data_IF_365727750501
#
_entry.id   IF_365727750501
#
_cell.length_a   1.000
_cell.length_b   1.000
_cell.length_c   1.000
_cell.angle_alpha   90.00
_cell.angle_beta   90.00
_cell.angle_gamma   90.00
#
_symmetry.space_group_name_H-M   'P 1'
#
loop_
_entity.id
_entity.type
_entity.pdbx_description
1 polymer ?
#
# COMPACT_ATOMS: atom_id res chain seq x y z
N UNK A 1 -19.92 -44.61 12.55
CA UNK A 1 -19.00 -44.88 11.71
C UNK A 1 -18.55 -43.79 11.53
N UNK A 2 -17.13 -43.13 11.96
CA UNK A 2 -16.19 -42.10 11.81
C UNK A 2 -15.52 -42.52 10.81
N UNK A 3 -15.55 -41.73 9.66
CA UNK A 3 -14.66 -41.66 8.82
C UNK A 3 -13.79 -40.74 8.72
N UNK A 4 -12.18 -41.37 8.76
CA UNK A 4 -11.13 -40.82 9.19
C UNK A 4 -10.86 -39.60 7.92
N UNK A 5 -10.37 -38.63 8.33
CA UNK A 5 -10.42 -37.90 7.50
C UNK A 5 -8.88 -37.46 7.15
N UNK A 6 -8.70 -37.19 6.02
CA UNK A 6 -7.03 -37.00 5.55
C UNK A 6 -6.95 -35.80 4.99
N UNK A 7 -6.35 -34.97 5.49
CA UNK A 7 -6.18 -33.47 5.33
C UNK A 7 -4.69 -33.61 5.75
N UNK A 8 -3.92 -32.99 4.47
CA UNK A 8 -2.42 -33.27 4.51
C UNK A 8 -2.03 -32.43 5.71
N UNK A 9 -1.04 -32.71 6.59
CA UNK A 9 -0.56 -31.91 7.70
C UNK A 9 0.85 -30.46 6.90
N UNK A 10 0.54 -29.48 7.39
CA UNK A 10 1.55 -28.74 6.78
C UNK A 10 2.37 -28.93 8.39
N UNK A 11 3.45 -29.58 7.69
CA UNK A 11 4.83 -29.48 8.87
C UNK A 11 5.79 -28.89 8.50
N UNK A 12 6.12 -27.62 9.44
CA UNK A 12 7.29 -26.85 9.60
C UNK A 12 8.65 -27.78 9.33
N UNK A 13 9.48 -27.52 9.27
CA UNK A 13 10.86 -28.04 9.95
C UNK A 13 11.03 -27.11 11.59
N UNK A 14 11.57 -28.06 12.25
CA UNK A 14 12.01 -27.60 13.70
C UNK A 14 13.67 -27.62 13.55
N UNK A 15 13.55 -26.22 13.58
CA UNK A 15 15.12 -25.44 13.53
C UNK A 15 15.83 -26.49 15.20
N UNK A 16 17.07 -27.66 14.86
CA UNK A 16 17.92 -28.50 15.77
C UNK A 16 18.17 -27.44 16.90
N UNK A 17 18.22 -27.05 18.14
CA UNK A 17 18.59 -26.37 19.12
C UNK A 17 20.52 -27.18 19.23
N UNK A 18 21.36 -26.13 19.35
CA UNK A 18 22.32 -26.72 19.59
C UNK A 18 22.78 -25.46 20.65
N UNK A 19 22.46 -26.56 21.92
CA UNK A 19 23.74 -25.95 23.27
C UNK A 19 23.01 -24.77 24.40
N UNK A 20 23.03 -25.37 25.06
CA UNK A 20 22.80 -24.39 26.38
C UNK A 20 24.13 -24.01 26.52
N UNK A 21 24.52 -22.66 26.92
CA UNK A 21 25.59 -22.36 27.89
C UNK A 21 25.10 -20.80 28.33
N UNK A 22 25.10 -21.40 29.60
CA UNK A 22 24.52 -20.17 30.66
C UNK A 22 25.27 -18.78 30.58
N UNK A 23 25.07 -17.96 30.65
CA UNK A 23 25.93 -16.59 30.78
C UNK A 23 24.81 -15.64 32.13
N UNK A 24 25.48 -15.66 32.80
CA UNK A 24 24.89 -14.56 33.59
C UNK A 24 24.86 -13.54 33.30
N UNK A 25 24.02 -12.31 33.96
CA UNK A 25 23.30 -11.28 33.58
C UNK A 25 24.57 -10.34 33.92
N UNK A 26 24.96 -9.41 33.42
CA UNK A 26 25.48 -8.05 33.88
C UNK A 26 24.45 -7.01 34.63
N UNK A 27 24.78 -6.40 35.89
CA UNK A 27 24.04 -5.55 36.49
C UNK A 27 24.06 -4.27 36.34
N UNK A 28 22.65 -3.54 36.32
CA UNK A 28 22.18 -2.33 35.98
C UNK A 28 23.59 -1.23 36.35
N UNK A 29 23.33 -0.12 35.69
CA UNK A 29 23.55 1.26 36.19
C UNK A 29 22.94 1.98 36.60
N UNK A 30 22.66 3.02 37.17
CA UNK A 30 21.68 3.90 38.03
C UNK A 30 21.08 5.00 37.16
N UNK A 31 19.65 5.46 36.84
CA UNK A 31 18.85 6.08 36.48
C UNK A 31 19.49 8.05 36.59
N UNK A 32 19.24 8.46 35.57
CA UNK A 32 19.36 10.08 36.19
C UNK A 32 18.48 10.95 35.10
N UNK A 33 17.90 12.08 35.86
CA UNK A 33 16.35 12.63 36.00
C UNK A 33 16.65 13.27 34.58
N UNK A 34 15.54 12.89 34.15
CA UNK A 34 15.48 14.30 32.85
C UNK A 34 14.93 15.60 33.43
N UNK A 35 15.62 16.41 32.89
CA UNK A 35 15.69 17.90 32.49
C UNK A 35 15.41 18.45 31.34
N UNK A 36 14.55 19.20 31.22
CA UNK A 36 13.94 20.08 29.65
C UNK A 36 15.01 21.19 29.77
N UNK A 37 15.33 21.38 28.45
CA UNK A 37 16.04 22.57 27.86
C UNK A 37 15.11 23.90 27.83
N UNK A 38 15.39 24.78 28.67
CA UNK A 38 14.42 25.79 28.36
C UNK A 38 14.80 26.60 27.25
N UNK A 39 13.57 26.99 26.42
CA UNK A 39 14.14 27.84 25.72
C UNK A 39 13.67 29.69 25.56
N UNK A 40 14.72 30.08 26.21
CA UNK A 40 14.16 31.69 25.77
C UNK A 40 14.31 32.54 24.62
N UNK A 41 14.06 32.56 23.71
CA UNK A 41 13.44 33.91 22.85
C UNK A 41 15.07 34.47 22.60
N UNK A 42 14.92 35.44 21.46
CA UNK A 42 14.71 35.00 19.87
C UNK A 42 15.52 35.80 19.05
N UNK A 43 15.46 35.00 17.36
CA UNK A 43 16.87 35.56 16.67
C UNK A 43 17.54 34.08 15.57
N UNK A 44 16.85 34.52 14.63
CA UNK A 44 16.87 33.65 13.22
C UNK A 44 18.49 33.72 12.75
N UNK A 45 19.51 33.31 12.72
CA UNK A 45 20.29 33.42 12.02
C UNK A 45 20.00 32.80 10.35
N UNK A 46 19.34 34.07 9.61
CA UNK A 46 19.93 34.04 8.17
C UNK A 46 21.08 34.42 8.09
N UNK A 47 21.56 33.25 6.91
CA UNK A 47 23.62 33.54 6.30
C UNK A 47 23.08 35.07 5.79
N UNK A 48 24.02 36.12 6.09
CA UNK A 48 24.51 36.90 5.42
C UNK A 48 24.90 36.94 4.58
N UNK A 49 24.68 37.15 3.28
CA UNK A 49 25.92 37.78 2.20
C UNK A 49 26.42 39.13 2.66
N UNK A 50 27.73 38.71 2.36
CA UNK A 50 28.29 39.96 2.45
C UNK A 50 28.91 40.39 1.09
N UNK A 51 28.24 41.59 0.24
CA UNK A 51 28.47 42.50 -0.90
C UNK A 51 30.02 42.53 -0.75
N UNK A 52 31.53 42.00 -1.04
CA UNK A 52 32.43 42.55 -1.31
C UNK A 52 33.68 42.02 -2.89
N UNK A 53 33.44 42.87 -3.61
CA UNK A 53 34.42 42.43 -4.61
C UNK A 53 35.28 41.20 -4.80
N UNK A 54 34.90 40.34 -5.55
CA UNK A 54 35.74 39.91 -6.61
C UNK A 54 35.66 40.25 -8.20
N UNK A 55 37.20 40.32 -8.46
CA UNK A 55 37.46 40.79 -9.76
C UNK A 55 36.62 40.13 -10.82
N UNK A 56 37.09 40.57 -11.72
CA UNK A 56 36.18 40.32 -13.10
C UNK A 56 37.19 38.93 -13.80
N UNK A 57 36.92 37.44 -13.62
CA UNK A 57 37.63 36.72 -14.43
C UNK A 57 36.97 36.44 -15.84
N UNK A 58 37.19 37.34 -17.02
CA UNK A 58 36.94 36.88 -17.98
C UNK A 58 38.06 35.97 -18.77
N UNK A 59 37.97 34.72 -19.21
CA UNK A 59 38.47 33.75 -19.62
C UNK A 59 37.36 33.11 -20.68
N UNK A 60 37.45 34.03 -21.74
CA UNK A 60 36.88 33.23 -23.26
C UNK A 60 38.29 33.25 -23.77
N UNK A 61 38.68 32.15 -24.37
CA UNK A 61 39.52 31.48 -25.39
C UNK A 61 38.64 31.77 -26.50
N UNK A 62 39.17 33.01 -27.55
CA UNK A 62 39.03 32.45 -28.89
C UNK A 62 39.54 31.34 -29.86
N UNK A 63 38.74 30.63 -30.11
CA UNK A 63 39.64 29.81 -31.70
C UNK A 63 40.61 30.66 -32.74
N UNK A 64 41.94 30.72 -32.88
CA UNK A 64 42.52 31.27 -33.56
C UNK A 64 41.91 30.10 -35.00
N UNK A 65 41.93 31.11 -35.90
CA UNK A 65 41.68 30.39 -37.44
C UNK A 65 43.07 30.48 -38.03
N UNK A 66 43.92 29.19 -38.24
CA UNK A 66 44.74 29.18 -39.10
C UNK A 66 44.55 28.83 -40.34
N UNK A 67 44.99 29.97 -40.98
CA UNK A 67 45.03 29.92 -42.60
C UNK A 67 45.24 28.98 -42.94
N UNK A 68 45.06 28.35 -43.50
CA UNK A 68 46.05 27.02 -44.79
C UNK A 68 45.78 26.97 -45.92
N UNK A 69 46.52 27.56 -46.72
CA UNK A 69 45.98 27.49 -48.35
C UNK A 69 46.77 26.74 -49.00
N UNK A 70 45.66 25.88 -49.59
CA UNK A 70 46.27 24.64 -50.77
C UNK A 70 46.72 23.46 -50.92
N UNK A 71 46.25 22.68 -51.12
CA UNK A 71 46.45 21.76 -52.04
C UNK A 71 45.60 20.43 -52.73
N UNK A 72 44.54 20.69 -53.78
CA UNK A 72 44.25 19.67 -54.47
C UNK A 72 42.98 19.09 -53.99
N UNK A 73 41.83 19.16 -54.39
CA UNK A 73 41.11 18.14 -54.66
C UNK A 73 39.39 19.31 -54.89
N UNK A 74 38.71 18.91 -55.73
CA UNK A 74 37.57 19.49 -55.50
C UNK A 74 36.62 18.66 -55.16
N UNK A 75 35.77 19.10 -54.10
CA UNK A 75 34.51 18.85 -53.77
C UNK A 75 33.97 19.28 -53.27
N UNK A 76 32.58 19.68 -53.67
CA UNK A 76 31.43 20.72 -52.74
C UNK A 76 31.60 20.38 -51.57
N UNK A 77 31.81 21.00 -50.43
CA UNK A 77 31.67 21.49 -49.21
C UNK A 77 30.22 21.72 -48.39
N UNK A 78 29.22 20.93 -48.73
CA UNK A 78 27.42 21.06 -48.40
C UNK A 78 27.93 20.65 -47.42
N UNK A 79 26.88 22.23 -46.85
CA UNK A 79 26.01 22.32 -45.94
C UNK A 79 25.29 20.95 -45.68
N UNK A 80 25.64 19.84 -46.18
CA UNK A 80 23.90 19.05 -45.99
C UNK A 80 24.23 17.45 -45.29
N UNK A 81 25.93 17.68 -44.95
CA UNK A 81 25.89 16.25 -43.91
C UNK A 81 26.27 16.79 -42.66
N UNK A 82 25.87 18.15 -42.00
CA UNK A 82 26.36 18.55 -40.72
C UNK A 82 24.67 18.22 -39.66
N UNK A 83 24.51 17.00 -38.98
CA UNK A 83 23.26 16.94 -38.52
C UNK A 83 22.99 18.50 -37.92
N UNK A 84 21.89 18.95 -37.81
CA UNK A 84 20.99 20.15 -37.45
C UNK A 84 21.76 20.61 -35.90
N UNK A 85 22.39 21.57 -36.01
CA UNK A 85 22.79 22.57 -34.54
C UNK A 85 21.81 22.25 -33.56
N UNK A 86 20.41 22.20 -33.63
CA UNK A 86 19.36 21.53 -32.52
C UNK A 86 20.12 19.56 -32.06
N UNK A 87 20.04 18.97 -32.80
CA UNK A 87 20.45 17.49 -32.63
C UNK A 87 21.79 17.53 -31.66
N UNK A 88 22.69 18.35 -32.18
CA UNK A 88 24.23 18.71 -31.00
C UNK A 88 23.78 19.53 -30.14
N UNK A 89 22.88 20.27 -30.13
CA UNK A 89 22.06 20.68 -28.40
C UNK A 89 21.22 19.79 -28.09
N UNK A 90 21.20 18.52 -28.34
CA UNK A 90 20.05 17.74 -27.69
C UNK A 90 18.56 18.10 -27.55
N UNK A 91 17.90 18.67 -28.08
CA UNK A 91 16.61 19.09 -28.92
C UNK A 91 15.89 18.83 -30.23
N UNK A 92 15.53 17.46 -29.74
CA UNK A 92 14.56 16.86 -30.67
C UNK A 92 13.32 17.48 -31.04
N UNK A 93 13.02 18.71 -31.86
CA UNK A 93 12.01 18.84 -32.38
C UNK A 93 10.87 18.71 -32.87
N UNK A 94 11.11 17.36 -33.55
CA UNK A 94 10.07 16.42 -34.15
C UNK A 94 9.65 15.47 -32.73
N UNK A 95 10.28 15.19 -32.08
CA UNK A 95 9.69 14.39 -30.52
C UNK A 95 8.78 15.47 -29.98
N UNK A 96 9.45 16.58 -29.38
CA UNK A 96 8.73 17.57 -28.51
C UNK A 96 7.30 17.74 -29.32
N UNK A 97 7.19 17.73 -30.76
CA UNK A 97 5.92 18.16 -31.62
C UNK A 97 5.32 17.02 -31.64
N UNK A 98 5.45 15.69 -31.84
CA UNK A 98 5.03 14.38 -31.55
C UNK A 98 4.09 14.34 -30.15
N UNK A 99 5.17 14.39 -29.12
CA UNK A 99 4.95 14.70 -27.79
C UNK A 99 3.57 15.34 -27.51
N UNK A 100 3.68 16.70 -28.15
CA UNK A 100 2.38 17.69 -27.96
C UNK A 100 1.38 17.18 -28.50
N UNK A 101 1.17 16.79 -30.16
CA UNK A 101 0.22 16.55 -30.51
C UNK A 101 -0.48 15.30 -29.60
N UNK A 102 0.10 14.20 -29.23
CA UNK A 102 -0.42 13.24 -28.37
C UNK A 102 -1.04 13.41 -27.24
N UNK A 103 -0.43 14.50 -26.34
CA UNK A 103 -1.28 15.43 -25.50
C UNK A 103 -2.62 16.08 -26.09
N UNK A 104 -2.57 16.73 -26.91
CA UNK A 104 -3.89 17.46 -27.41
C UNK A 104 -4.52 16.63 -27.30
N UNK A 105 -4.76 15.31 -27.67
CA UNK A 105 -5.72 14.73 -28.67
C UNK A 105 -6.47 13.73 -27.10
N UNK A 106 -7.24 14.32 -26.36
CA UNK A 106 -7.97 13.61 -25.50
C UNK A 106 -8.66 11.77 -25.39
N UNK A 107 -8.59 11.66 -26.38
CA UNK A 107 -8.81 10.04 -27.21
C UNK A 107 -7.92 8.90 -27.02
N UNK A 108 -6.78 9.22 -27.59
CA UNK A 108 -6.14 8.32 -28.15
C UNK A 108 -4.17 9.34 -27.54
N UNK A 109 -4.00 8.90 -26.52
CA UNK A 109 -2.69 9.37 -26.33
C UNK A 109 -1.48 7.72 -26.07
N UNK A 110 -0.50 8.67 -26.87
CA UNK A 110 0.31 7.18 -27.30
C UNK A 110 1.75 7.67 -26.17
N UNK A 111 1.36 6.21 -25.19
CA UNK A 111 2.36 6.30 -23.98
C UNK A 111 3.78 6.13 -24.37
N UNK A 112 4.15 5.05 -25.44
CA UNK A 112 5.93 4.75 -25.70
C UNK A 112 6.54 6.09 -26.41
N UNK A 113 5.76 7.34 -26.77
CA UNK A 113 6.72 8.45 -26.92
C UNK A 113 7.45 8.92 -25.81
N UNK A 114 6.50 9.11 -24.36
CA UNK A 114 7.02 9.78 -23.15
C UNK A 114 8.02 8.39 -22.49
N UNK A 115 8.20 7.14 -22.70
CA UNK A 115 9.14 6.76 -22.19
C UNK A 115 10.94 7.70 -22.41
N UNK A 116 11.32 8.47 -23.08
CA UNK A 116 12.17 9.14 -23.21
C UNK A 116 11.95 10.19 -22.75
N UNK A 117 12.91 10.58 -21.49
CA UNK A 117 12.17 12.64 -20.97
C UNK A 117 13.37 12.92 -21.95
N UNK A 118 12.52 14.80 -22.21
CA UNK A 118 13.17 15.75 -22.78
C UNK A 118 12.84 17.00 -22.02
N UNK A 119 13.82 17.69 -21.53
CA UNK A 119 13.66 19.07 -20.73
C UNK A 119 13.19 20.39 -21.65
N UNK A 120 13.57 20.02 -22.66
CA UNK A 120 13.10 21.52 -23.58
C UNK A 120 11.80 21.57 -23.81
N UNK A 121 11.13 20.21 -24.64
CA UNK A 121 9.33 20.91 -24.64
C UNK A 121 8.91 21.43 -23.16
N UNK A 122 8.66 20.83 -22.18
CA UNK A 122 8.50 21.29 -20.75
C UNK A 122 8.50 22.91 -20.52
N UNK A 123 10.49 23.44 -20.32
CA UNK A 123 11.01 24.37 -20.00
C UNK A 123 10.19 25.24 -21.46
N UNK A 124 9.88 24.87 -22.71
CA UNK A 124 9.43 26.30 -23.64
C UNK A 124 7.68 26.33 -23.36
N UNK A 125 7.18 25.30 -22.62
CA UNK A 125 5.92 25.43 -21.78
C UNK A 125 5.84 26.30 -20.83
N UNK A 126 6.51 26.25 -19.89
CA UNK A 126 6.62 27.15 -18.69
C UNK A 126 7.32 28.80 -19.37
N UNK A 127 8.01 28.65 -20.18
CA UNK A 127 8.26 29.83 -20.65
C UNK A 127 6.91 30.87 -21.02
N UNK A 128 6.24 29.72 -22.33
CA UNK A 128 4.68 30.38 -22.99
C UNK A 128 4.03 30.53 -21.44
N UNK A 129 3.81 30.03 -20.38
CA UNK A 129 2.78 29.81 -19.61
C UNK A 129 3.22 31.39 -18.67
N UNK A 130 4.54 31.74 -18.51
CA UNK A 130 5.08 32.35 -17.68
C UNK A 130 5.03 34.22 -18.70
N UNK A 131 4.87 33.65 -19.99
CA UNK A 131 4.95 35.13 -20.75
C UNK A 131 3.22 35.49 -20.82
N UNK A 132 2.53 34.82 -21.00
CA UNK A 132 0.73 34.54 -20.60
C UNK A 132 0.41 35.50 -19.57
N UNK A 133 0.95 35.16 -18.35
CA UNK A 133 0.79 35.50 -17.08
C UNK A 133 1.23 36.70 -16.70
N UNK A 134 2.50 37.17 -17.28
CA UNK A 134 2.73 38.56 -17.80
C UNK A 134 2.20 39.27 -18.37
N UNK A 135 1.87 38.84 -19.43
CA UNK A 135 0.66 39.53 -20.69
C UNK A 135 -0.40 39.86 -19.62
N UNK A 136 -1.08 38.91 -18.93
CA UNK A 136 -2.15 39.21 -17.77
C UNK A 136 -1.38 40.17 -16.55
N UNK A 137 -0.66 40.71 -16.81
CA UNK A 137 -0.22 41.83 -15.62
C UNK A 137 0.37 40.86 -14.25
N UNK A 138 0.40 39.79 -13.93
CA UNK A 138 0.45 38.64 -12.77
C UNK A 138 1.81 38.14 -13.18
N UNK A 139 2.82 38.87 -11.89
CA UNK A 139 4.23 38.10 -11.98
C UNK A 139 4.78 36.90 -11.06
N UNK A 140 4.03 35.93 -11.26
CA UNK A 140 3.87 35.04 -10.75
C UNK A 140 5.21 33.99 -10.74
N UNK A 141 6.30 34.00 -11.97
CA UNK A 141 7.45 33.18 -12.31
C UNK A 141 7.90 32.15 -11.23
N UNK A 142 8.48 32.84 -10.15
CA UNK A 142 9.04 31.74 -8.62
C UNK A 142 7.53 30.30 -8.41
N UNK A 143 6.43 31.24 -7.97
CA UNK A 143 5.31 30.16 -7.47
C UNK A 143 5.32 28.72 -8.45
N UNK A 144 5.13 29.65 -10.06
CA UNK A 144 4.53 28.28 -10.87
C UNK A 144 6.18 27.08 -11.03
N UNK A 145 7.20 28.14 -10.80
CA UNK A 145 8.53 27.14 -11.09
C UNK A 145 8.40 26.61 -9.64
N UNK A 146 8.17 26.39 -8.51
CA UNK A 146 8.28 26.01 -7.36
C UNK A 146 7.06 24.88 -7.13
N UNK A 147 5.95 25.53 -7.87
CA UNK A 147 4.94 24.28 -7.77
C UNK A 147 4.94 23.33 -8.52
N UNK A 148 5.66 23.23 -9.83
CA UNK A 148 6.32 22.40 -10.48
C UNK A 148 7.48 21.48 -9.97
N UNK A 149 8.54 21.89 -9.69
CA UNK A 149 9.18 21.31 -8.87
C UNK A 149 8.43 20.44 -7.65
N UNK A 150 7.42 21.11 -6.71
CA UNK A 150 7.49 20.59 -5.90
C UNK A 150 6.25 19.24 -6.20
N UNK A 151 5.91 19.40 -7.45
CA UNK A 151 4.67 18.40 -8.07
C UNK A 151 5.40 17.52 -9.03
N UNK A 152 6.81 17.62 -9.01
CA UNK A 152 7.88 16.68 -9.97
C UNK A 152 8.40 15.39 -8.55
N UNK A 153 8.96 16.45 -7.61
CA UNK A 153 9.10 15.41 -6.47
C UNK A 153 7.54 14.85 -5.73
N UNK A 154 6.70 15.13 -5.73
CA UNK A 154 5.76 14.04 -5.09
C UNK A 154 5.77 13.11 -6.17
N UNK A 155 5.30 13.08 -7.36
CA UNK A 155 5.02 12.48 -8.64
C UNK A 155 6.56 11.15 -8.43
N UNK A 156 7.68 11.94 -8.41
CA UNK A 156 8.72 10.81 -8.12
C UNK A 156 8.43 9.93 -7.70
N UNK A 157 8.56 10.91 -5.71
CA UNK A 157 7.94 9.36 -4.73
C UNK A 157 6.63 8.60 -4.82
N UNK A 158 5.93 9.39 -5.19
CA UNK A 158 4.26 8.58 -5.70
C UNK A 158 4.67 7.49 -6.30
N UNK A 159 5.55 7.95 -7.51
CA UNK A 159 5.36 6.82 -8.92
C UNK A 159 6.67 5.37 -7.61
N UNK A 160 7.32 5.88 -7.94
CA UNK A 160 8.55 4.87 -7.49
C UNK A 160 8.00 4.30 -6.36
N UNK A 161 7.05 4.67 -5.25
CA UNK A 161 6.42 3.88 -4.39
C UNK A 161 5.42 3.07 -4.96
N UNK A 162 5.01 3.22 -5.78
CA UNK A 162 3.86 2.53 -7.23
C UNK A 162 4.72 1.34 -7.69
N UNK A 163 5.78 1.69 -7.99
CA UNK A 163 6.41 0.79 -9.13
C UNK A 163 7.49 -0.55 -8.09
N UNK A 164 7.49 0.14 -6.56
CA UNK A 164 8.54 -0.42 -5.88
C UNK A 164 9.94 -1.03 -6.73
N UNK A 165 10.35 -2.04 -5.87
CA UNK A 165 12.07 -2.56 -6.43
C UNK A 165 12.36 -2.39 -7.86
N UNK A 166 11.43 -2.08 -8.57
CA UNK A 166 11.64 -1.70 -9.92
C UNK A 166 11.65 -0.50 -10.91
N UNK A 167 11.48 0.64 -9.92
CA UNK A 167 11.14 1.53 -10.03
C UNK A 167 12.35 2.57 -10.87
N UNK A 168 12.27 2.54 -12.30
CA UNK A 168 12.72 3.44 -13.59
C UNK A 168 12.55 4.63 -13.47
N UNK A 169 11.80 5.41 -12.82
CA UNK A 169 11.46 7.20 -13.52
C UNK A 169 12.03 7.30 -12.59
N UNK A 170 12.81 8.22 -13.23
CA UNK A 170 14.08 9.14 -12.88
C UNK A 170 13.34 10.67 -12.68
N UNK A 171 13.57 11.38 -11.90
CA UNK A 171 13.27 12.74 -11.49
C UNK A 171 13.02 13.20 -12.89
N UNK A 172 13.82 13.41 -13.64
CA UNK A 172 14.09 13.98 -14.85
C UNK A 172 13.25 14.03 -15.95
N UNK A 173 12.91 12.37 -16.00
CA UNK A 173 11.68 12.20 -16.73
C UNK A 173 10.04 12.63 -15.96
N UNK A 174 10.17 12.34 -14.48
CA UNK A 174 8.69 13.28 -13.89
C UNK A 174 8.61 14.35 -14.34
N UNK A 175 9.70 15.58 -13.64
CA UNK A 175 9.64 16.66 -14.28
C UNK A 175 9.41 17.12 -15.53
N UNK A 176 9.86 16.15 -16.72
CA UNK A 176 9.13 16.19 -17.95
C UNK A 176 7.71 15.68 -18.44
N UNK A 177 7.31 14.98 -17.80
CA UNK A 177 6.11 14.27 -18.34
C UNK A 177 4.60 15.67 -17.18
N UNK A 178 4.99 16.07 -16.19
CA UNK A 178 4.06 17.15 -15.83
C UNK A 178 4.48 18.37 -16.53
N UNK A 179 5.75 18.73 -17.24
CA UNK A 179 5.46 20.05 -17.52
C UNK A 179 4.55 20.14 -19.09
N UNK A 180 4.67 18.55 -19.87
CA UNK A 180 3.71 18.02 -20.89
C UNK A 180 2.48 17.95 -20.56
N UNK A 181 1.96 17.81 -19.43
CA UNK A 181 0.61 17.64 -18.83
C UNK A 181 0.08 18.92 -18.13
N UNK A 182 0.92 20.10 -18.56
CA UNK A 182 0.57 20.99 -18.15
C UNK A 182 0.09 22.09 -19.30
N UNK A 183 0.25 21.39 -20.86
CA UNK A 183 0.43 22.05 -21.55
C UNK A 183 -1.68 22.38 -21.91
N UNK A 184 -2.71 21.86 -21.56
CA UNK A 184 -3.79 22.42 -21.70
C UNK A 184 -3.73 23.97 -20.79
N UNK A 185 -2.97 23.82 -19.52
CA UNK A 185 -3.33 25.18 -18.89
C UNK A 185 -2.55 26.13 -19.30
N UNK A 186 -1.85 25.84 -20.28
CA UNK A 186 -0.70 27.01 -20.84
C UNK A 186 -1.87 27.33 -22.19
N UNK A 187 -2.46 26.42 -22.94
CA UNK A 187 -3.29 26.89 -23.91
C UNK A 187 -4.96 27.71 -22.84
N UNK A 188 -5.42 27.21 -21.68
CA UNK A 188 -6.04 27.98 -21.06
C UNK A 188 -5.62 29.70 -20.82
N UNK A 189 -4.21 29.36 -20.42
CA UNK A 189 -3.97 31.12 -20.25
C UNK A 189 -3.68 31.92 -21.50
N UNK A 190 -3.47 31.40 -22.34
CA UNK A 190 -3.81 32.22 -23.84
C UNK A 190 -5.10 32.55 -23.89
N UNK A 191 -5.79 31.65 -24.16
CA UNK A 191 -7.18 32.02 -24.29
C UNK A 191 -8.14 33.25 -23.03
N UNK A 192 -7.53 32.96 -21.35
CA UNK A 192 -7.83 33.94 -21.00
C UNK A 192 -7.36 35.22 -21.20
N UNK A 193 -6.40 35.53 -21.71
CA UNK A 193 -6.03 37.37 -22.31
C UNK A 193 -7.59 37.87 -23.15
N UNK A 194 -8.49 36.78 -23.99
CA UNK A 194 -9.23 37.18 -24.90
C UNK A 194 -10.80 37.30 -24.34
N UNK A 195 -10.62 36.92 -23.34
CA UNK A 195 -12.23 36.26 -22.80
C UNK A 195 -12.37 36.91 -21.53
N UNK A 196 -13.68 37.62 -21.51
CA UNK A 196 -14.36 38.62 -20.22
C UNK A 196 -14.14 37.98 -18.72
N UNK A 197 -13.87 38.38 -18.31
CA UNK A 197 -14.12 38.13 -16.66
C UNK A 197 -15.74 37.48 -16.49
N UNK A 198 -16.10 36.59 -15.48
CA UNK A 198 -17.51 35.62 -15.21
C UNK A 198 -17.29 34.46 -14.86
N UNK A 199 -18.78 34.23 -15.14
CA UNK A 199 -19.01 32.19 -14.76
C UNK A 199 -18.44 31.45 -16.17
N UNK A 200 -18.22 31.98 -17.74
CA UNK A 200 -17.39 31.28 -18.25
C UNK A 200 -16.25 30.85 -18.24
N UNK A 201 -15.45 32.10 -17.71
CA UNK A 201 -13.91 31.77 -17.77
C UNK A 201 -13.80 30.68 -16.55
N UNK A 202 -14.40 30.68 -15.63
CA UNK A 202 -14.77 29.84 -14.25
C UNK A 202 -14.38 28.85 -14.57
N UNK A 203 -16.13 27.97 -15.46
CA UNK A 203 -16.28 26.70 -16.36
C UNK A 203 -15.28 26.10 -17.32
N UNK A 204 -14.66 27.58 -17.88
CA UNK A 204 -13.78 26.92 -18.78
C UNK A 204 -12.15 26.55 -18.39
N UNK A 205 -12.18 27.24 -17.02
CA UNK A 205 -10.98 27.04 -16.17
C UNK A 205 -10.84 25.42 -15.41
N UNK A 206 -12.33 25.28 -14.94
CA UNK A 206 -12.99 23.44 -14.42
C UNK A 206 -12.72 22.66 -15.54
N UNK A 207 -13.09 22.94 -17.09
CA UNK A 207 -12.91 21.82 -18.19
C UNK A 207 -11.57 21.52 -18.10
N UNK A 208 -10.69 23.02 -18.01
CA UNK A 208 -9.14 22.84 -18.84
C UNK A 208 -8.39 21.85 -17.50
N UNK A 209 -8.68 22.14 -16.42
CA UNK A 209 -8.28 21.55 -15.61
C UNK A 209 -8.55 20.14 -15.18
N UNK A 210 -9.71 19.61 -15.54
CA UNK A 210 -10.44 18.32 -15.88
C UNK A 210 -9.38 17.48 -16.77
N UNK A 211 -9.08 18.53 -18.23
CA UNK A 211 -8.33 17.68 -19.15
C UNK A 211 -6.83 17.42 -18.62
N UNK A 212 -6.08 18.38 -18.12
CA UNK A 212 -4.87 18.43 -17.69
C UNK A 212 -4.92 17.05 -16.67
N UNK A 213 -5.67 16.95 -15.89
CA UNK A 213 -5.72 16.28 -14.35
C UNK A 213 -5.74 14.95 -15.34
N UNK A 214 -6.59 15.06 -16.25
CA UNK A 214 -7.11 13.33 -17.09
C UNK A 214 -6.26 13.05 -18.05
N UNK A 215 -5.08 13.84 -18.51
CA UNK A 215 -4.24 13.74 -19.64
C UNK A 215 -2.92 12.62 -18.38
N UNK A 216 -2.37 13.83 -17.68
CA UNK A 216 -1.57 13.49 -16.08
C UNK A 216 -1.93 11.64 -15.82
N UNK A 217 -3.39 11.73 -15.14
CA UNK A 217 -3.34 10.32 -14.88
C UNK A 217 -3.61 9.26 -15.66
N UNK A 218 -3.71 9.69 -17.45
CA UNK A 218 -3.32 8.85 -18.20
C UNK A 218 -2.23 8.23 -18.43
N UNK A 219 -1.11 9.31 -18.65
CA UNK A 219 0.08 9.20 -18.77
C UNK A 219 0.56 8.23 -17.79
N UNK A 220 0.31 8.33 -16.30
CA UNK A 220 1.00 8.04 -14.71
C UNK A 220 0.76 6.44 -14.92
N UNK A 221 -0.66 6.48 -15.22
CA UNK A 221 -1.22 4.80 -15.17
C UNK A 221 -0.43 3.75 -16.18
N UNK A 222 -0.75 4.40 -17.24
CA UNK A 222 0.10 3.80 -18.47
C UNK A 222 1.60 3.59 -18.16
N UNK A 223 3.00 4.41 -17.79
CA UNK A 223 4.30 4.29 -17.37
C UNK A 223 4.01 3.07 -16.18
N UNK A 224 2.93 3.99 -15.42
CA UNK A 224 3.03 2.62 -13.96
C UNK A 224 2.62 1.28 -14.57
N UNK A 225 1.79 1.00 -15.66
CA UNK A 225 1.57 -0.55 -16.32
C UNK A 225 2.12 -1.00 -16.92
N UNK A 226 3.39 -0.47 -17.09
CA UNK A 226 4.43 -0.85 -17.78
C UNK A 226 5.76 -1.51 -16.73
N UNK A 227 5.46 -1.39 -15.40
CA UNK A 227 6.45 -2.16 -14.71
C UNK A 227 5.15 -3.24 -14.32
N UNK A 228 5.85 -4.38 -15.49
CA UNK A 228 5.01 -5.54 -14.97
C UNK A 228 5.46 -6.33 -13.87
N UNK A 229 4.32 -6.57 -12.83
CA UNK A 229 4.84 -6.30 -11.92
C UNK A 229 5.30 -5.24 -11.27
N UNK A 230 4.05 -4.51 -10.19
CA UNK A 230 4.30 -4.44 -9.29
C UNK A 230 3.05 -3.54 -8.54
N UNK A 231 1.92 -4.07 -7.81
CA UNK A 231 2.39 -4.26 -6.52
C UNK A 231 2.47 -3.41 -5.16
N UNK A 232 2.97 -2.20 -5.86
CA UNK A 232 3.12 -1.05 -4.80
C UNK A 232 1.74 -0.61 -3.81
N UNK A 233 0.64 -0.57 -4.23
CA UNK A 233 -0.59 -1.28 -3.76
C UNK A 233 -0.94 -3.13 -3.42
N UNK A 234 -0.75 -2.74 -2.22
CA UNK A 234 -0.80 -4.61 -1.82
C UNK A 234 -1.89 -4.92 -2.64
N UNK A 235 -2.51 -5.31 -3.47
CA UNK A 235 -3.16 -5.71 -4.52
C UNK A 235 -3.26 -7.43 -3.64
N UNK A 236 -4.33 -7.39 -2.97
CA UNK A 236 -4.57 -8.88 -1.95
C UNK A 236 -5.07 -9.40 -3.03
N UNK A 237 -4.31 -10.39 -3.53
CA UNK A 237 -4.81 -11.53 -4.51
C UNK A 237 -5.85 -12.26 -3.98
N UNK A 238 -6.57 -12.50 -2.87
CA UNK A 238 -7.12 -13.28 -1.87
C UNK A 238 -7.78 -12.82 -0.68
N UNK A 239 -8.21 -13.59 0.09
CA UNK A 239 -8.50 -13.10 1.42
C UNK A 239 -8.03 -14.54 2.31
N UNK A 240 -7.98 -13.92 3.87
CA UNK A 240 -7.20 -15.01 4.61
C UNK A 240 -8.33 -15.05 5.75
N UNK A 241 -8.60 -16.11 6.10
CA UNK A 241 -9.22 -15.99 7.23
C UNK A 241 -8.27 -16.92 8.37
N UNK A 242 -8.43 -16.55 9.76
CA UNK A 242 -7.54 -16.97 10.73
C UNK A 242 -8.39 -17.41 11.92
N UNK A 243 -8.60 -19.56 11.74
CA UNK A 243 -9.62 -19.33 12.96
C UNK A 243 -10.66 -18.95 13.10
N UNK A 244 -11.94 -18.67 12.53
CA UNK A 244 -12.82 -17.56 12.15
C UNK A 244 -13.89 -18.24 13.02
N UNK A 245 -14.24 -17.37 13.46
CA UNK A 245 -15.31 -17.78 14.84
C UNK A 245 -16.29 -18.51 14.16
N UNK A 246 -17.55 -19.63 15.08
CA UNK A 246 -18.14 -20.33 14.24
C UNK A 246 -19.40 -20.27 15.35
N UNK A 247 -20.43 -20.02 14.48
CA UNK A 247 -22.04 -20.14 15.17
C UNK A 247 -22.36 -21.17 15.36
N UNK A 248 -22.59 -22.11 16.33
CA UNK A 248 -22.92 -23.68 16.34
C UNK A 248 -24.25 -23.87 16.14
N UNK A 249 -25.25 -22.54 16.32
CA UNK A 249 -26.58 -22.20 15.60
C UNK A 249 -26.88 -22.78 13.93
N UNK A 250 -25.51 -22.36 13.41
CA UNK A 250 -26.05 -22.26 11.65
C UNK A 250 -26.53 -23.21 11.06
N UNK A 251 -27.88 -23.49 10.55
CA UNK A 251 -28.63 -24.27 9.90
C UNK A 251 -28.11 -25.82 9.54
N UNK A 252 -27.19 -25.33 8.72
CA UNK A 252 -26.43 -26.17 7.43
C UNK A 252 -25.30 -26.62 8.22
N UNK A 253 -25.24 -27.36 9.87
CA UNK A 253 -24.91 -27.73 10.71
C UNK A 253 -25.35 -29.01 11.09
N UNK A 254 -25.51 -30.06 11.13
CA UNK A 254 -25.94 -31.38 11.82
C UNK A 254 -26.13 -31.11 13.74
N UNK A 255 -27.68 -30.93 13.64
CA UNK A 255 -27.93 -30.68 15.40
C UNK A 255 -26.91 -31.85 16.03
N UNK A 256 -26.23 -33.43 16.12
CA UNK A 256 -25.69 -33.93 16.56
C UNK A 256 -24.35 -33.45 16.36
N UNK A 257 -23.81 -33.35 15.73
CA UNK A 257 -22.50 -32.42 15.88
C UNK A 257 -22.08 -31.11 15.80
N UNK A 258 -23.05 -30.34 16.23
CA UNK A 258 -22.68 -29.24 16.98
C UNK A 258 -22.60 -29.38 18.12
N UNK A 259 -23.77 -30.24 19.08
CA UNK A 259 -24.08 -30.42 20.00
C UNK A 259 -22.61 -31.04 20.49
N UNK A 260 -22.16 -32.31 20.10
CA UNK A 260 -20.42 -32.71 20.87
C UNK A 260 -19.90 -31.59 20.31
N UNK A 261 -19.75 -30.67 19.58
CA UNK A 261 -18.76 -29.90 19.76
C UNK A 261 -18.36 -28.48 20.67
N UNK A 262 -19.85 -28.43 20.73
CA UNK A 262 -20.76 -27.64 22.12
C UNK A 262 -20.49 -27.79 23.46
N UNK A 263 -20.56 -29.73 23.73
CA UNK A 263 -20.27 -30.44 25.02
C UNK A 263 -18.98 -30.08 25.14
N UNK A 264 -17.86 -29.60 24.37
CA UNK A 264 -16.36 -29.87 24.23
C UNK A 264 -15.97 -28.20 24.74
N UNK A 265 -16.77 -27.60 24.79
CA UNK A 265 -16.15 -26.20 25.35
C UNK A 265 -16.22 -26.10 27.02
N UNK A 266 -15.94 -25.06 27.66
CA UNK A 266 -16.01 -25.03 28.86
C UNK A 266 -17.67 -24.58 29.13
N UNK A 267 -18.01 -25.17 30.46
CA UNK A 267 -19.10 -25.06 31.11
C UNK A 267 -19.71 -23.74 30.78
N UNK A 268 -18.91 -22.66 31.62
CA UNK A 268 -19.54 -21.46 31.80
C UNK A 268 -18.96 -20.65 30.41
N UNK A 269 -19.08 -20.78 28.84
CA UNK A 269 -19.03 -20.73 27.24
C UNK A 269 -20.02 -21.25 27.33
N UNK A 270 -20.33 -22.51 27.48
CA UNK A 270 -21.91 -23.07 27.07
C UNK A 270 -23.01 -22.50 27.75
N UNK A 271 -22.94 -21.61 28.90
CA UNK A 271 -24.09 -21.02 29.47
C UNK A 271 -24.19 -19.52 28.43
N UNK A 272 -22.77 -18.82 28.59
CA UNK A 272 -22.39 -17.24 27.76
C UNK A 272 -23.03 -17.41 26.82
N UNK A 273 -22.77 -18.73 25.55
CA UNK A 273 -23.49 -18.56 24.44
C UNK A 273 -25.24 -18.69 24.61
N UNK A 274 -25.55 -19.75 25.33
CA UNK A 274 -27.03 -19.65 25.32
C UNK A 274 -27.50 -17.81 25.89
N UNK A 275 -26.72 -17.39 26.52
CA UNK A 275 -27.23 -16.20 26.89
C UNK A 275 -27.07 -15.01 25.69
N UNK A 276 -25.80 -15.19 25.16
CA UNK A 276 -26.06 -14.84 24.02
C UNK A 276 -26.95 -14.77 22.55
N UNK A 277 -27.21 -16.38 22.56
CA UNK A 277 -28.25 -16.20 21.50
C UNK A 277 -29.85 -15.96 21.74
N UNK A 278 -30.06 -16.84 23.05
CA UNK A 278 -31.58 -16.37 23.63
C UNK A 278 -31.97 -14.78 23.84
N UNK A 279 -30.81 -14.29 25.01
CA UNK A 279 -31.32 -13.22 25.69
C UNK A 279 -29.89 -12.15 25.13
N UNK A 280 -29.72 -11.68 24.20
CA UNK A 280 -28.70 -10.76 23.96
C UNK A 280 -28.56 -9.14 24.57
N UNK A 281 -29.42 -8.91 25.09
CA UNK A 281 -30.22 -7.58 25.58
C UNK A 281 -28.74 -8.00 27.27
N UNK A 282 -28.68 -9.24 27.51
CA UNK A 282 -28.79 -9.40 29.24
C UNK A 282 -26.75 -9.91 28.79
N UNK A 283 -26.06 -9.79 27.54
CA UNK A 283 -24.84 -10.26 27.48
C UNK A 283 -23.79 -8.94 27.71
N UNK A 284 -24.51 -7.62 27.74
CA UNK A 284 -23.40 -6.91 28.54
C UNK A 284 -23.39 -7.13 29.87
N UNK A 285 -24.46 -7.09 31.31
CA UNK A 285 -24.39 -7.29 32.33
C UNK A 285 -24.00 -8.74 32.90
N UNK A 286 -24.68 -10.12 32.09
CA UNK A 286 -23.27 -11.05 32.25
C UNK A 286 -21.96 -11.00 32.33
N UNK A 287 -21.64 -10.31 31.60
CA UNK A 287 -19.96 -10.24 30.91
C UNK A 287 -19.10 -9.22 32.45
N UNK A 288 -19.84 -8.72 33.10
CA UNK A 288 -19.85 -7.81 33.77
C UNK A 288 -19.94 -7.67 35.24
N UNK A 289 -20.42 -9.40 35.08
CA UNK A 289 -20.24 -9.89 36.99
C UNK A 289 -19.64 -10.13 37.61
N UNK A 290 -19.75 -9.67 38.84
CA UNK A 290 -18.43 -10.20 39.95
C UNK A 290 -18.28 -11.54 40.30
N UNK A 291 -18.96 -11.80 40.62
CA UNK A 291 -19.97 -13.23 41.24
C UNK A 291 -19.40 -14.54 40.49
N UNK A 292 -19.50 -14.43 39.34
CA UNK A 292 -19.12 -15.25 38.66
C UNK A 292 -17.75 -14.83 37.14
N UNK A 293 -17.30 -15.65 36.22
CA UNK A 293 -16.14 -15.25 35.55
C UNK A 293 -17.28 -15.57 34.04
N UNK A 294 -17.25 -14.27 33.70
CA UNK A 294 -17.83 -14.58 32.02
C UNK A 294 -17.52 -14.72 30.94
N UNK A 295 -17.52 -15.01 29.69
CA UNK A 295 -17.42 -15.25 28.50
C UNK A 295 -15.41 -15.25 28.59
N UNK A 296 -15.06 -16.93 28.37
CA UNK A 296 -13.77 -17.20 28.54
C UNK A 296 -12.60 -16.12 27.75
N UNK A 297 -12.98 -15.59 26.63
CA UNK A 297 -12.43 -14.87 25.75
C UNK A 297 -12.20 -13.54 26.24
N UNK A 298 -13.18 -13.24 26.84
CA UNK A 298 -13.14 -11.94 27.45
C UNK A 298 -12.69 -11.23 29.08
N UNK A 299 -12.77 -12.32 29.30
CA UNK A 299 -12.10 -12.79 30.92
C UNK A 299 -10.75 -13.44 31.02
N UNK A 300 -10.14 -12.91 29.64
CA UNK A 300 -8.37 -13.63 29.26
C UNK A 300 -8.12 -15.06 29.84
N UNK A 301 -9.26 -16.07 30.29
CA UNK A 301 -9.01 -17.23 31.03
C UNK A 301 -9.74 -18.33 30.08
N UNK A 302 -9.59 -18.22 28.50
CA UNK A 302 -9.61 -19.38 27.55
C UNK A 302 -8.29 -20.50 27.66
N UNK A 303 -8.92 -21.54 27.05
CA UNK A 303 -8.21 -22.55 26.94
C UNK A 303 -7.08 -22.75 25.94
N UNK A 304 -5.78 -22.57 26.26
CA UNK A 304 -4.35 -22.33 25.48
C UNK A 304 -4.13 -23.63 24.92
N UNK A 305 -3.43 -24.45 24.27
CA UNK A 305 -2.78 -25.24 23.68
C UNK A 305 -1.14 -25.19 24.66
N UNK A 306 -0.19 -25.79 24.48
CA UNK A 306 0.96 -25.79 25.07
C UNK A 306 2.08 -24.68 24.30
N UNK A 307 1.69 -25.14 23.11
CA UNK A 307 2.33 -24.11 22.30
C UNK A 307 2.26 -22.69 22.18
N UNK A 308 0.70 -22.32 22.22
CA UNK A 308 0.62 -21.62 22.68
C UNK A 308 1.10 -20.53 24.01
N UNK A 309 0.93 -21.57 24.87
CA UNK A 309 1.38 -21.04 26.10
C UNK A 309 3.28 -21.03 25.93
N UNK A 310 4.07 -20.86 24.93
CA UNK A 310 5.38 -21.11 24.70
C UNK A 310 5.42 -19.59 23.72
N UNK A 311 4.10 -19.14 23.46
CA UNK A 311 4.70 -18.01 22.54
C UNK A 311 4.82 -16.84 23.38
N UNK A 312 6.01 -16.51 22.87
CA UNK A 312 6.55 -15.11 23.68
C UNK A 312 5.74 -13.98 22.99
N UNK A 313 4.18 -13.91 23.48
CA UNK A 313 3.72 -12.86 23.07
C UNK A 313 4.17 -11.70 23.87
N UNK A 314 5.21 -10.28 23.23
CA UNK A 314 5.33 -9.78 23.47
C UNK A 314 4.57 -8.61 24.00
N UNK A 315 4.58 -8.43 25.69
CA UNK A 315 3.66 -8.06 26.62
C UNK A 315 3.00 -6.74 26.08
N UNK A 316 3.78 -6.20 25.42
CA UNK A 316 3.98 -4.65 24.13
C UNK A 316 2.45 -4.62 23.51
N UNK A 317 2.76 -5.67 23.08
CA UNK A 317 2.08 -5.99 21.55
C UNK A 317 1.03 -6.42 21.50
N UNK A 318 0.58 -7.61 22.56
CA UNK A 318 -0.62 -7.54 23.37
C UNK A 318 -1.35 -6.47 23.88
N UNK A 319 -0.54 -5.46 24.89
CA UNK A 319 -1.81 -4.59 24.99
C UNK A 319 -1.93 -3.10 24.52
N UNK A 320 -0.79 -3.17 23.92
CA UNK A 320 -1.35 -2.32 22.30
C UNK A 320 -2.29 -2.54 21.83
N UNK A 321 -2.46 -3.95 21.39
CA UNK A 321 -3.59 -4.34 20.38
C UNK A 321 -4.73 -4.19 21.37
N UNK A 322 -4.99 -4.70 22.54
CA UNK A 322 -6.48 -4.50 23.41
C UNK A 322 -6.57 -3.15 23.56
N UNK A 323 -5.79 -2.50 23.40
CA UNK A 323 -6.07 -1.28 23.57
C UNK A 323 -6.50 -0.95 22.32
N UNK A 324 -6.01 -0.92 21.38
CA UNK A 324 -6.39 -0.54 19.69
C UNK A 324 -8.42 -0.95 19.99
N UNK A 325 -8.59 -2.74 20.31
CA UNK A 325 -9.29 -3.24 20.03
C UNK A 325 -11.06 -1.84 20.44
N UNK A 326 -10.57 -2.13 21.90
CA UNK A 326 -11.44 -1.30 22.76
C UNK A 326 -11.31 0.11 22.15
N UNK A 327 -11.34 0.98 21.39
CA UNK A 327 -11.25 2.51 21.04
C UNK A 327 -12.63 2.61 20.79
N UNK A 328 -13.75 1.79 21.02
CA UNK A 328 -15.13 2.45 20.68
C UNK A 328 -15.79 2.25 21.77
N UNK A 329 -15.67 1.67 23.05
CA UNK A 329 -15.92 0.86 24.26
C UNK A 329 -15.99 -0.12 24.44
N UNK A 330 -15.95 -1.18 25.51
CA UNK A 330 -16.00 -2.49 25.75
C UNK A 330 -17.63 -2.76 24.81
N UNK A 331 -18.38 -1.97 24.99
CA UNK A 331 -19.91 -2.76 24.79
C UNK A 331 -19.81 -3.05 22.96
N UNK A 332 -19.01 -2.19 22.40
CA UNK A 332 -19.20 -1.90 20.79
C UNK A 332 -17.93 -2.62 20.49
N UNK A 333 -17.00 -2.56 20.68
CA UNK A 333 -16.48 -3.64 20.32
C UNK A 333 -16.13 -5.21 20.63
N UNK A 334 -16.38 -5.31 22.25
CA UNK A 334 -16.83 -7.10 22.67
C UNK A 334 -18.21 -7.68 22.97
N UNK A 335 -18.90 -6.60 23.45
CA UNK A 335 -20.28 -7.64 23.96
C UNK A 335 -21.01 -7.43 22.61
N UNK A 336 -20.78 -6.74 21.48
CA UNK A 336 -22.08 -5.64 20.53
C UNK A 336 -21.03 -7.44 19.51
N UNK A 337 -19.61 -7.63 18.94
CA UNK A 337 -19.02 -8.55 18.67
C UNK A 337 -19.63 -9.95 18.60
N UNK A 338 -19.69 -10.23 20.26
CA UNK A 338 -20.00 -11.15 20.77
C UNK A 338 -21.90 -11.85 19.88
N UNK A 339 -22.34 -10.64 20.34
CA UNK A 339 -24.37 -10.49 20.21
C UNK A 339 -24.18 -10.95 18.35
N UNK A 340 -22.76 -10.16 17.66
CA UNK A 340 -22.63 -10.29 15.98
C UNK A 340 -22.84 -12.10 15.95
N UNK A 341 -22.03 -12.47 16.45
CA UNK A 341 -21.39 -13.92 16.23
C UNK A 341 -21.81 -14.96 16.85
N UNK A 342 -22.72 -14.96 17.71
CA UNK A 342 -23.09 -15.83 18.67
C UNK A 342 -24.68 -15.59 18.62
N UNK A 343 -25.29 -14.67 18.14
CA UNK A 343 -27.09 -14.21 18.32
C UNK A 343 -27.36 -14.95 17.75
N UNK A 344 -28.79 -14.50 16.69
CA UNK A 344 -29.89 -14.55 16.01
C UNK A 344 -28.36 -14.82 14.50
N UNK A 345 -28.86 -16.07 13.91
CA UNK A 345 -28.53 -16.26 12.72
C UNK A 345 -29.15 -15.46 11.53
N UNK A 346 -29.21 -14.68 10.97
CA UNK A 346 -29.05 -13.84 9.72
C UNK A 346 -28.78 -14.56 8.32
N UNK A 347 -27.63 -15.32 8.22
CA UNK A 347 -26.56 -15.99 7.48
C UNK A 347 -26.37 -17.05 7.84
N UNK A 348 -25.81 -18.13 6.88
CA UNK A 348 -25.69 -19.39 6.87
C UNK A 348 -23.99 -19.21 5.95
N UNK A 349 -23.02 -19.53 6.98
CA UNK A 349 -21.75 -19.64 5.55
C UNK A 349 -21.46 -20.72 4.61
N UNK A 350 -22.59 -21.90 4.92
CA UNK A 350 -22.34 -22.78 4.24
C UNK A 350 -23.58 -22.72 2.59
N UNK A 351 -24.14 -21.61 2.47
CA UNK A 351 -24.95 -21.25 1.66
C UNK A 351 -24.13 -20.55 0.90
N UNK A 352 -23.04 -20.13 1.01
CA UNK A 352 -21.88 -18.96 0.35
C UNK A 352 -22.17 -19.71 -0.96
N UNK A 353 -21.93 -19.06 -1.98
CA UNK A 353 -21.86 -19.28 -3.88
C UNK A 353 -20.44 -19.15 -4.02
N UNK A 354 -19.31 -19.29 -4.87
CA UNK A 354 -18.37 -19.03 -5.24
C UNK A 354 -18.04 -17.87 -5.82
N UNK A 355 -17.91 -16.93 -5.12
CA UNK A 355 -17.31 -15.90 -5.68
C UNK A 355 -16.69 -15.73 -6.56
N UNK A 356 -15.32 -16.46 -6.81
CA UNK A 356 -14.60 -16.40 -7.82
C UNK A 356 -14.57 -17.48 -8.39
N UNK A 357 -15.10 -17.37 -9.51
CA UNK A 357 -15.90 -18.86 -10.65
C UNK A 357 -14.39 -19.26 -11.73
N UNK A 358 -13.51 -17.95 -12.07
CA UNK A 358 -12.88 -17.65 -12.59
C UNK A 358 -11.43 -17.87 -12.12
N UNK A 359 -11.20 -18.48 -10.80
CA UNK A 359 -9.94 -18.38 -10.37
C UNK A 359 -9.14 -17.54 -9.90
N UNK A 360 -9.38 -16.31 -10.10
CA UNK A 360 -8.90 -14.88 -10.47
C UNK A 360 -8.22 -14.89 -9.26
N UNK A 361 -8.63 -14.98 -8.21
CA UNK A 361 -8.44 -14.80 -6.34
C UNK A 361 -8.64 -16.15 -5.78
N UNK A 362 -8.56 -16.21 -4.37
CA UNK A 362 -8.15 -17.76 -3.78
C UNK A 362 -8.86 -17.23 -2.10
N UNK A 363 -8.94 -17.86 -1.35
CA UNK A 363 -10.05 -17.85 -0.44
C UNK A 363 -8.76 -18.68 0.84
N UNK A 364 -8.44 -18.33 0.94
CA UNK A 364 -7.22 -19.35 2.27
C UNK A 364 -8.19 -19.08 4.05
N UNK A 365 -8.15 -20.59 4.29
CA UNK A 365 -8.39 -20.63 5.63
C UNK A 365 -7.20 -21.45 6.56
N UNK A 366 -7.06 -20.40 7.43
CA UNK A 366 -5.88 -21.70 8.61
C UNK A 366 -6.84 -21.64 9.56
N UNK A 367 -6.59 -22.99 10.20
CA UNK A 367 -6.51 -23.35 11.68
C UNK A 367 -5.57 -24.01 12.08
N UNK A 368 -5.29 -23.72 13.37
CA UNK A 368 -4.34 -24.88 14.54
C UNK A 368 -5.03 -26.07 15.05
N UNK A 369 -4.57 -26.94 14.72
CA UNK A 369 -5.37 -28.32 15.18
C UNK A 369 -5.73 -28.82 16.74
N UNK A 370 -4.58 -27.81 17.44
CA UNK A 370 -5.08 -27.70 19.15
C UNK A 370 -5.79 -26.66 19.17
N UNK A 371 -6.27 -26.03 18.66
CA UNK A 371 -7.18 -24.62 18.96
C UNK A 371 -8.30 -24.83 19.90
N UNK A 372 -8.01 -24.60 21.07
CA UNK A 372 -8.56 -24.97 22.05
C UNK A 372 -10.24 -24.08 22.73
N UNK A 373 -10.35 -22.86 21.22
CA UNK A 373 -10.86 -21.62 21.81
C UNK A 373 -12.62 -21.97 20.69
N UNK A 374 -12.04 -22.47 19.10
CA UNK A 374 -12.64 -22.66 17.63
C UNK A 374 -12.69 -23.97 17.52
N UNK A 375 -13.57 -24.29 17.51
CA UNK A 375 -13.73 -26.21 16.91
C UNK A 375 -13.42 -26.31 15.89
N UNK A 376 -12.26 -26.72 15.55
CA UNK A 376 -11.56 -27.05 14.47
C UNK A 376 -12.86 -28.67 13.22
N UNK A 377 -13.44 -29.10 14.35
CA UNK A 377 -13.92 -30.26 13.72
C UNK A 377 -15.24 -29.52 13.03
N UNK A 378 -16.17 -28.19 13.48
CA UNK A 378 -17.06 -27.93 12.63
C UNK A 378 -16.24 -27.08 11.37
N UNK A 379 -14.85 -25.82 11.57
CA UNK A 379 -14.30 -25.62 10.80
C UNK A 379 -14.26 -26.64 9.65
N UNK A 380 -13.70 -27.44 10.00
CA UNK A 380 -13.45 -28.82 8.75
C UNK A 380 -14.79 -29.02 7.98
N UNK A 381 -15.91 -29.11 8.78
CA UNK A 381 -17.01 -29.27 7.91
C UNK A 381 -17.96 -28.31 7.22
N UNK A 382 -17.47 -27.28 7.20
CA UNK A 382 -17.34 -25.81 6.53
C UNK A 382 -16.86 -26.01 5.23
N UNK A 383 -15.69 -26.28 5.59
CA UNK A 383 -14.67 -26.43 4.22
C UNK A 383 -15.00 -27.07 3.15
N UNK A 384 -15.81 -28.52 3.97
CA UNK A 384 -16.29 -29.55 2.98
C UNK A 384 -17.36 -29.03 2.26
N UNK A 385 -17.78 -28.46 2.63
CA UNK A 385 -18.90 -28.00 2.25
C UNK A 385 -18.94 -26.44 0.89
N UNK A 386 -17.75 -25.81 1.42
CA UNK A 386 -17.31 -24.96 0.49
C UNK A 386 -16.03 -25.23 -0.12
N UNK A 387 -15.98 -25.86 -1.13
CA UNK A 387 -14.69 -26.44 -1.93
C UNK A 387 -13.87 -25.50 -2.66
N UNK A 388 -14.29 -24.38 -2.85
CA UNK A 388 -13.80 -22.86 -3.26
C UNK A 388 -12.98 -22.35 -2.31
N UNK A 389 -13.27 -22.72 -0.79
CA UNK A 389 -12.07 -22.43 0.04
C UNK A 389 -11.11 -23.18 0.42
N UNK A 390 -9.58 -22.57 -0.01
CA UNK A 390 -8.72 -23.29 0.43
C UNK A 390 -8.17 -23.75 1.87
N UNK A 391 -8.70 -24.27 2.54
CA UNK A 391 -8.21 -25.20 3.81
C UNK A 391 -6.90 -24.91 4.05
N UNK A 392 -6.77 -24.76 5.40
CA UNK A 392 -5.32 -24.87 5.97
C UNK A 392 -5.28 -25.56 7.64
N UNK A 393 -4.46 -26.57 7.44
CA UNK A 393 -4.12 -26.89 9.32
C UNK A 393 -2.83 -27.38 9.73
N UNK A 394 -2.89 -26.18 10.54
CA UNK A 394 -1.57 -25.97 11.52
C UNK A 394 -1.31 -27.34 12.50
N UNK A 395 -0.30 -27.85 12.02
CA UNK A 395 -0.55 -29.00 13.54
C UNK A 395 0.49 -28.58 14.43
N UNK A 396 0.00 -29.16 16.06
CA UNK A 396 1.15 -28.46 17.27
C UNK A 396 0.89 -27.03 17.34
N UNK A 397 -0.35 -26.63 16.71
CA UNK A 397 -0.67 -25.08 17.01
C UNK A 397 -2.02 -24.75 17.42
N UNK A 398 -2.28 -23.72 18.29
CA UNK A 398 -3.43 -23.88 18.67
C UNK A 398 -3.77 -22.41 17.69
N UNK A 399 -4.78 -21.50 18.98
CA UNK A 399 -5.72 -20.50 18.36
C UNK A 399 -4.99 -19.32 18.49
N UNK A 400 -3.76 -19.21 18.69
CA UNK A 400 -2.96 -17.70 18.75
C UNK A 400 -1.76 -17.80 17.79
N UNK A 401 -1.50 -18.88 17.06
CA UNK A 401 -0.27 -18.76 16.00
C UNK A 401 -0.67 -17.57 15.04
N UNK A 402 -1.28 -16.68 14.92
CA UNK A 402 -0.73 -15.57 14.27
C UNK A 402 0.12 -14.63 14.99
N UNK A 403 0.19 -14.46 16.22
CA UNK A 403 1.45 -14.22 17.42
C UNK A 403 2.66 -14.76 17.11
N UNK A 404 2.49 -16.22 16.75
CA UNK A 404 3.73 -17.06 16.92
C UNK A 404 3.91 -16.80 16.06
N UNK A 405 5.08 -18.08 15.68
CA UNK A 405 6.49 -17.94 14.61
C UNK A 405 6.36 -17.33 13.18
N UNK A 406 7.35 -16.69 13.42
CA UNK A 406 7.60 -15.50 12.15
C UNK A 406 6.93 -16.09 10.94
N UNK A 407 7.84 -18.22 10.70
CA UNK A 407 7.43 -18.30 9.36
C UNK A 407 6.00 -18.83 8.95
N UNK A 408 5.51 -18.78 10.08
CA UNK A 408 3.52 -19.31 9.81
C UNK A 408 2.93 -17.76 9.33
N UNK A 409 3.93 -16.27 9.55
CA UNK A 409 2.80 -15.40 9.55
C UNK A 409 3.52 -15.16 7.79
N UNK A 410 4.65 -15.49 7.83
CA UNK A 410 5.01 -15.14 6.41
C UNK A 410 3.89 -15.88 5.45
N UNK A 411 4.21 -16.81 5.85
CA UNK A 411 3.40 -18.22 4.93
C UNK A 411 2.16 -17.95 3.95
N UNK A 412 1.46 -17.18 5.41
CA UNK A 412 0.00 -16.46 5.39
C UNK A 412 0.04 -15.65 4.61
N UNK A 413 1.45 -14.27 4.79
CA UNK A 413 0.87 -13.35 4.03
C UNK A 413 1.69 -13.90 2.39
N UNK A 414 2.30 -13.99 2.06
CA UNK A 414 2.41 -15.13 0.43
C UNK A 414 1.48 -15.31 0.09
N UNK A 415 0.33 -16.44 1.05
CA UNK A 415 -0.56 -16.78 0.23
C UNK A 415 -1.82 -15.92 -0.24
N UNK A 416 -1.97 -14.46 0.15
CA UNK A 416 -2.50 -13.17 0.28
C UNK A 416 -2.10 -12.65 -0.63
N UNK A 417 -0.88 -12.26 -1.09
CA UNK A 417 -0.25 -11.54 -1.71
C UNK A 417 0.11 -12.53 -3.62
N UNK A 418 0.16 -13.68 -3.29
CA UNK A 418 0.71 -14.29 -4.58
C UNK A 418 -0.88 -15.05 -4.88
N UNK A 419 -1.94 -15.37 -5.04
CA UNK A 419 -2.95 -15.51 -5.59
C UNK A 419 -3.44 -16.24 -6.22
N UNK A 420 -2.08 -17.53 -6.08
CA UNK A 420 -2.20 -18.72 -6.55
C UNK A 420 -1.76 -20.09 -5.70
N UNK A 421 -2.12 -21.37 -5.95
CA UNK A 421 -2.34 -22.32 -5.21
C UNK A 421 -1.22 -22.85 -4.55
N UNK A 422 -0.37 -22.37 -3.68
CA UNK A 422 0.73 -22.63 -3.25
C UNK A 422 1.07 -23.92 -2.70
N UNK A 423 1.27 -24.80 -3.69
CA UNK A 423 1.53 -26.38 -3.29
C UNK A 423 2.95 -25.75 -2.45
N UNK A 424 3.01 -26.17 -1.16
CA UNK A 424 3.77 -26.19 -0.78
C UNK A 424 5.39 -27.11 -1.04
N UNK A 425 5.15 -28.02 -1.77
CA UNK A 425 6.49 -28.86 -2.41
C UNK A 425 7.60 -27.95 -2.76
N UNK A 426 7.38 -26.26 -3.11
CA UNK A 426 8.52 -25.52 -3.50
C UNK A 426 8.77 -24.80 -2.09
N UNK A 427 9.09 -24.78 -0.98
CA UNK A 427 9.03 -24.29 0.14
C UNK A 427 10.41 -25.10 0.90
N UNK A 428 10.82 -25.48 -0.36
CA UNK A 428 12.39 -26.76 0.44
C UNK A 428 13.61 -26.35 0.12
#
# INVERSE_FOLDING_TARGET
>A
MAKQFNVPPVIFPSDGNPGVQQRRPPANPPTAPFQPPRSSNPGIPFMSFDIGSAAASTSFSTPQFASATIGGGGGSIGFEDEPPLLEELGINTKQIYQKTLSILNPFRIKPDLHEDGDLSGPFIFLMAFGLFQLLAGKIHFGIILGWVVMASMFLYVVFNMLAGRNGNLNLYRCVSLIGYCMLPIVILSALSLFLPGGLVIKVLTGVFVVWSTRVCTRLLVELASYGDEHRGLIALAGAALLAPVINPWWPGFPANFTKQAFDEQLLRDQWAYRVIHYAPWLVYWWNTQQYFHGFSVISGEFKLSQQDLQIDTSLDEMQLQEAYVIQQGEFESLHRDLIIGFGKVEFDPMDLKNLFPNNEDSVHLWHGVEDGIVSVKLQRFIAQNLPWINYHELQNVGHIFPYGDHSVKDVIWKSLLAGKKLTLSKIV
#
